data_IF_977610037186
#
_entry.id   IF_977610037186
#
_cell.length_a   1.000
_cell.length_b   1.000
_cell.length_c   1.000
_cell.angle_alpha   90.00
_cell.angle_beta   90.00
_cell.angle_gamma   90.00
#
_symmetry.space_group_name_H-M   'P 1'
#
loop_
_entity.id
_entity.type
_entity.pdbx_description
1 polymer ?
#
# COMPACT_ATOMS: atom_id res chain seq x y z
N UNK A 1 2.04 72.36 -53.79
CA UNK A 1 1.85 71.97 -52.79
C UNK A 1 -0.15 70.85 -53.05
N UNK A 2 0.05 69.92 -53.01
CA UNK A 2 -1.45 69.30 -53.97
C UNK A 2 -2.25 69.02 -53.10
N UNK A 3 -3.22 69.37 -53.71
CA UNK A 3 -4.85 68.76 -52.85
C UNK A 3 -5.13 67.43 -52.74
N UNK A 4 -3.95 66.57 -53.41
CA UNK A 4 -4.23 64.90 -53.14
C UNK A 4 -3.54 64.43 -51.82
N UNK A 5 -3.14 65.48 -51.39
CA UNK A 5 -2.18 65.34 -49.99
C UNK A 5 -3.68 64.87 -48.67
N UNK A 6 -4.04 66.29 -48.61
CA UNK A 6 -4.87 66.68 -47.90
C UNK A 6 -5.94 65.78 -47.69
N UNK A 7 -6.50 64.64 -48.87
CA UNK A 7 -7.34 63.93 -49.08
C UNK A 7 -6.83 62.27 -48.65
N UNK A 8 -5.57 62.27 -48.75
CA UNK A 8 -4.94 60.80 -47.90
C UNK A 8 -4.69 61.12 -46.34
N UNK A 9 -4.76 62.61 -45.86
CA UNK A 9 -4.60 62.71 -44.53
C UNK A 9 -5.98 62.64 -43.74
N UNK A 10 -6.74 63.08 -44.44
CA UNK A 10 -8.21 63.07 -43.72
C UNK A 10 -8.66 61.98 -43.67
N UNK A 11 -8.36 60.92 -44.61
CA UNK A 11 -8.96 59.52 -44.56
C UNK A 11 -8.48 58.72 -43.39
N UNK A 12 -6.99 59.34 -43.56
CA UNK A 12 -6.17 58.40 -42.03
C UNK A 12 -6.86 58.30 -40.93
N UNK A 13 -7.38 59.98 -40.36
CA UNK A 13 -7.72 60.49 -39.38
C UNK A 13 -9.09 59.54 -39.51
N UNK A 14 -10.17 59.36 -40.19
CA UNK A 14 -11.37 58.65 -40.26
C UNK A 14 -11.24 57.45 -40.14
N UNK A 15 -10.10 56.75 -40.32
CA UNK A 15 -9.96 55.33 -40.11
C UNK A 15 -9.36 54.92 -38.05
N UNK A 16 -9.34 55.96 -37.96
CA UNK A 16 -8.34 56.05 -36.51
C UNK A 16 -9.83 56.18 -35.07
N UNK A 17 -11.12 56.48 -35.96
CA UNK A 17 -12.01 56.61 -34.80
C UNK A 17 -13.01 55.50 -34.76
N UNK A 18 -12.21 54.25 -35.82
CA UNK A 18 -12.91 53.04 -35.71
C UNK A 18 -12.84 51.96 -34.50
N UNK A 19 -12.75 52.42 -33.02
CA UNK A 19 -12.64 51.95 -32.15
C UNK A 19 -14.14 51.57 -31.67
N UNK A 20 -14.44 51.12 -32.27
CA UNK A 20 -16.15 50.29 -31.89
C UNK A 20 -16.03 50.01 -30.69
N UNK A 21 -16.33 50.73 -29.63
CA UNK A 21 -16.64 50.78 -28.41
C UNK A 21 -17.81 49.01 -28.38
N UNK A 22 -17.12 47.99 -28.56
CA UNK A 22 -18.43 46.71 -28.44
C UNK A 22 -19.47 47.43 -27.29
N UNK A 23 -20.40 48.09 -27.59
CA UNK A 23 -21.71 47.98 -26.28
C UNK A 23 -22.17 47.25 -26.22
N UNK A 24 -21.89 45.28 -26.32
CA UNK A 24 -22.48 44.69 -26.66
C UNK A 24 -23.27 44.37 -25.14
N UNK A 25 -24.18 44.20 -24.93
CA UNK A 25 -25.22 43.89 -23.84
C UNK A 25 -25.04 42.62 -23.63
N UNK A 26 -24.08 42.06 -23.56
CA UNK A 26 -23.84 40.77 -22.87
C UNK A 26 -24.17 40.42 -21.32
N UNK A 27 -25.06 39.84 -21.62
CA UNK A 27 -25.56 39.57 -20.04
C UNK A 27 -24.66 38.57 -19.53
N UNK A 28 -23.61 39.00 -19.25
CA UNK A 28 -22.57 38.07 -18.31
C UNK A 28 -23.03 37.64 -17.07
N UNK A 29 -23.38 36.08 -17.27
CA UNK A 29 -23.64 35.20 -15.90
C UNK A 29 -22.68 35.55 -15.12
N UNK A 30 -22.10 36.09 -13.94
CA UNK A 30 -21.39 35.76 -12.98
C UNK A 30 -21.15 34.88 -12.45
N UNK A 31 -20.03 34.28 -13.34
CA UNK A 31 -19.30 32.93 -12.43
C UNK A 31 -19.12 32.83 -10.95
N UNK A 32 -19.52 32.11 -10.54
CA UNK A 32 -19.75 31.84 -8.71
C UNK A 32 -18.12 31.67 -8.28
N UNK A 33 -17.51 32.17 -7.88
CA UNK A 33 -16.26 32.14 -7.03
C UNK A 33 -16.39 30.37 -5.99
N UNK A 34 -15.84 29.64 -6.47
CA UNK A 34 -15.56 28.46 -5.30
C UNK A 34 -14.15 28.30 -4.76
N UNK A 35 -14.04 27.91 -3.49
CA UNK A 35 -12.55 27.57 -3.09
C UNK A 35 -12.78 26.00 -2.97
N UNK A 36 -11.48 25.18 -3.23
CA UNK A 36 -11.80 23.89 -3.05
C UNK A 36 -10.53 23.65 -2.28
N UNK A 37 -11.18 23.38 -1.23
CA UNK A 37 -9.56 22.76 0.47
C UNK A 37 -9.81 21.05 0.47
N UNK A 38 -8.64 20.59 -0.60
CA UNK A 38 -8.60 19.45 0.17
C UNK A 38 -7.07 19.20 0.57
N UNK A 39 -7.29 18.88 1.94
CA UNK A 39 -5.88 18.52 2.91
C UNK A 39 -6.32 17.41 3.65
N UNK A 40 -6.23 16.04 3.32
CA UNK A 40 -6.49 14.87 4.03
C UNK A 40 -5.78 14.78 5.20
N UNK A 41 -5.78 14.49 6.44
CA UNK A 41 -5.49 14.61 7.61
C UNK A 41 -4.31 13.03 7.47
N UNK A 42 -4.79 11.61 6.44
CA UNK A 42 -3.99 10.80 6.04
C UNK A 42 -3.85 10.79 5.06
N UNK A 43 -2.31 10.75 4.32
CA UNK A 43 -2.11 10.83 3.05
C UNK A 43 -1.67 9.35 2.85
N UNK A 44 -1.64 8.89 3.43
CA UNK A 44 -1.15 7.52 3.31
C UNK A 44 -2.87 6.67 2.90
N UNK A 45 -2.49 5.32 1.45
CA UNK A 45 -3.79 4.46 2.03
C UNK A 45 -3.22 3.40 1.53
N UNK A 46 -3.97 2.04 1.83
CA UNK A 46 -3.80 1.15 1.81
C UNK A 46 -4.22 -0.23 0.51
N UNK A 47 -3.53 -0.46 -0.22
CA UNK A 47 -3.87 -1.78 -0.84
C UNK A 47 -5.32 -2.63 -0.75
N UNK A 48 -6.49 -2.68 -1.38
CA UNK A 48 -7.33 -3.41 -1.11
C UNK A 48 -7.94 -2.89 -0.05
N UNK A 49 -7.78 -1.18 1.00
CA UNK A 49 -8.66 -0.98 1.95
C UNK A 49 -9.17 0.09 1.21
N UNK A 50 -10.71 0.68 1.56
CA UNK A 50 -11.40 1.79 1.07
C UNK A 50 -10.56 3.37 1.80
N UNK A 51 -10.29 3.67 1.08
CA UNK A 51 -9.64 5.45 0.98
C UNK A 51 -10.95 6.61 0.89
N UNK A 52 -11.30 6.75 1.64
CA UNK A 52 -12.48 8.18 1.84
C UNK A 52 -11.70 9.38 2.45
N UNK A 53 -12.41 10.33 1.74
CA UNK A 53 -11.98 11.61 2.45
C UNK A 53 -12.76 12.87 1.99
N UNK A 54 -13.41 13.75 2.39
CA UNK A 54 -14.67 14.67 2.58
C UNK A 54 -13.97 15.71 2.49
N UNK A 55 -13.70 16.67 1.44
CA UNK A 55 -13.19 17.91 1.34
C UNK A 55 -14.11 19.12 2.24
N UNK A 56 -13.40 20.31 2.03
CA UNK A 56 -14.23 21.28 2.73
C UNK A 56 -14.04 22.30 1.17
N UNK A 57 -15.08 22.58 0.69
CA UNK A 57 -15.73 23.61 0.19
C UNK A 57 -16.76 25.15 0.56
N UNK A 58 -16.00 26.07 0.12
CA UNK A 58 -16.73 27.26 0.37
C UNK A 58 -17.00 28.34 -0.89
N UNK A 59 -18.32 28.66 -1.15
CA UNK A 59 -18.87 29.23 -2.22
C UNK A 59 -19.18 30.61 -1.91
N UNK A 60 -19.15 31.78 -2.86
CA UNK A 60 -19.12 32.88 -2.86
C UNK A 60 -20.71 33.57 -2.54
N UNK A 61 -20.97 32.63 -2.80
CA UNK A 61 -22.74 32.42 -2.72
C UNK A 61 -23.86 31.51 -2.32
N UNK A 62 -23.73 31.60 -0.96
CA UNK A 62 -24.91 31.20 -0.19
C UNK A 62 -25.92 29.95 -1.11
N UNK A 63 -25.96 28.35 -0.69
CA UNK A 63 -26.76 27.75 -1.23
C UNK A 63 -26.72 27.19 -2.46
N UNK A 64 -25.32 27.81 -2.85
CA UNK A 64 -25.08 27.52 -4.77
C UNK A 64 -24.25 26.33 -4.83
N UNK A 65 -24.50 25.82 -3.48
CA UNK A 65 -23.55 24.06 -3.80
C UNK A 65 -24.55 22.94 -4.96
N UNK A 66 -25.83 23.42 -5.25
CA UNK A 66 -26.94 22.94 -6.06
C UNK A 66 -26.39 22.93 -7.76
N UNK A 67 -25.44 23.78 -7.67
CA UNK A 67 -25.29 24.47 -9.23
C UNK A 67 -23.81 23.66 -9.46
N UNK A 68 -22.95 22.39 -8.77
CA UNK A 68 -21.63 22.37 -9.40
C UNK A 68 -22.04 21.07 -9.37
N UNK A 69 -21.09 20.04 -10.16
CA UNK A 69 -21.02 18.86 -10.65
C UNK A 69 -19.38 18.36 -10.30
N UNK A 70 -19.16 17.93 -9.11
CA UNK A 70 -17.90 17.40 -8.78
C UNK A 70 -17.22 15.98 -9.19
N UNK A 71 -16.18 16.19 -9.24
CA UNK A 71 -15.25 14.53 -9.27
C UNK A 71 -13.80 15.19 -8.91
N UNK A 72 -13.22 13.34 -8.99
CA UNK A 72 -11.82 13.60 -8.29
C UNK A 72 -11.11 13.43 -9.53
N UNK A 73 -9.84 13.65 -9.88
CA UNK A 73 -8.59 12.79 -11.00
C UNK A 73 -7.57 12.24 -10.11
N UNK A 74 -7.51 11.20 -10.75
CA UNK A 74 -5.84 10.57 -9.91
C UNK A 74 -4.66 10.55 -11.01
N UNK A 75 -3.92 11.04 -10.45
CA UNK A 75 -2.98 11.32 -12.26
C UNK A 75 -1.57 10.39 -11.26
N UNK A 76 -1.36 9.69 -12.07
CA UNK A 76 -0.19 8.63 -12.19
C UNK A 76 1.02 9.60 -13.02
N UNK A 77 2.31 9.53 -12.20
CA UNK A 77 3.13 10.19 -12.53
C UNK A 77 4.10 9.39 -12.98
N UNK A 78 4.03 8.64 -13.74
CA UNK A 78 4.95 7.74 -14.58
C UNK A 78 5.52 8.38 -15.57
N UNK A 79 7.29 8.75 -15.24
CA UNK A 79 8.02 9.43 -16.28
C UNK A 79 7.44 10.38 -17.25
N UNK A 80 7.16 11.45 -16.61
CA UNK A 80 7.04 12.57 -17.38
C UNK A 80 5.68 13.13 -17.96
N UNK A 81 4.63 11.62 -18.01
CA UNK A 81 3.76 12.15 -18.64
C UNK A 81 2.70 11.79 -17.45
N UNK A 82 1.74 12.56 -16.98
CA UNK A 82 0.83 12.51 -16.19
C UNK A 82 -0.53 11.95 -17.02
N UNK A 83 -0.44 10.68 -16.74
CA UNK A 83 -2.28 10.17 -16.86
C UNK A 83 -3.17 10.67 -15.92
N UNK A 84 -4.04 11.33 -16.63
CA UNK A 84 -5.00 11.61 -15.37
C UNK A 84 -6.15 10.10 -16.11
N UNK A 85 -6.78 10.04 -14.52
CA UNK A 85 -7.98 9.24 -15.02
C UNK A 85 -8.92 9.90 -13.99
N UNK A 86 -10.54 9.44 -13.80
CA UNK A 86 -11.01 9.75 -13.19
C UNK A 86 -11.35 8.90 -11.92
N UNK A 87 -10.90 9.09 -10.87
CA UNK A 87 -11.09 8.51 -9.54
C UNK A 87 -12.75 8.15 -9.16
N UNK A 88 -13.05 9.11 -9.34
CA UNK A 88 -14.64 9.07 -8.56
C UNK A 88 -15.58 9.67 -9.20
N UNK A 89 -16.78 10.01 -9.04
CA UNK A 89 -17.86 11.01 -9.01
C UNK A 89 -18.47 11.47 -8.42
N UNK A 90 -18.46 12.67 -7.68
CA UNK A 90 -18.99 13.07 -6.41
C UNK A 90 -18.34 14.00 -6.16
N UNK A 91 -18.86 14.32 -4.56
CA UNK A 91 -18.21 15.35 -3.80
C UNK A 91 -17.11 14.73 -2.93
N UNK A 92 -17.08 13.64 -2.72
CA UNK A 92 -15.96 12.59 -1.33
C UNK A 92 -15.31 12.31 -2.53
N UNK A 93 -13.75 12.28 -1.86
CA UNK A 93 -13.03 11.21 -2.19
C UNK A 93 -13.38 9.69 -1.80
N UNK A 94 -13.47 8.65 -2.75
CA UNK A 94 -13.89 7.13 -2.83
C UNK A 94 -13.45 6.03 -3.27
N UNK A 95 -12.56 5.67 -3.16
CA UNK A 95 -11.96 4.48 -3.84
C UNK A 95 -11.21 3.36 -3.16
N UNK A 96 -11.31 2.30 -3.63
CA UNK A 96 -10.45 1.05 -3.83
C UNK A 96 -9.25 0.94 -3.95
N UNK A 97 -8.30 1.67 -3.72
CA UNK A 97 -6.85 1.71 -4.76
C UNK A 97 -6.30 0.14 -4.82
N UNK A 98 -5.42 -0.26 -6.23
CA UNK A 98 -5.35 -2.15 -6.50
C UNK A 98 -3.78 -1.52 -6.53
N UNK A 99 -3.11 -0.58 -6.40
CA UNK A 99 -1.58 -0.64 -6.79
C UNK A 99 -1.01 0.30 -5.98
N UNK A 100 0.06 -0.25 -5.10
CA UNK A 100 1.11 0.71 -4.31
C UNK A 100 2.16 1.42 -4.79
N UNK A 101 1.09 2.72 -5.20
CA UNK A 101 2.51 3.88 -5.86
C UNK A 101 1.98 5.15 -5.17
N UNK A 102 2.28 6.28 -5.63
CA UNK A 102 2.04 7.57 -5.28
C UNK A 102 1.51 8.22 -6.39
N UNK A 103 0.35 8.34 -6.22
CA UNK A 103 -0.58 9.68 -6.79
C UNK A 103 -0.97 10.83 -6.14
N UNK A 104 -1.11 11.58 -7.22
CA UNK A 104 -1.68 12.76 -7.14
C UNK A 104 -2.98 13.19 -7.20
N UNK A 105 -3.87 13.53 -6.43
CA UNK A 105 -5.17 13.36 -6.24
C UNK A 105 -5.44 14.95 -6.25
N UNK A 106 -6.60 15.37 -7.08
CA UNK A 106 -7.43 16.65 -7.23
C UNK A 106 -9.02 16.86 -7.29
N UNK A 107 -9.13 17.21 -6.68
CA UNK A 107 -10.85 17.56 -6.73
C UNK A 107 -11.36 18.88 -7.79
N UNK A 108 -12.11 18.52 -8.81
CA UNK A 108 -12.36 19.73 -9.77
C UNK A 108 -14.24 19.68 -9.50
N UNK A 109 -14.36 20.90 -9.79
CA UNK A 109 -15.80 21.21 -9.70
C UNK A 109 -16.10 22.27 -10.74
N UNK A 110 -17.45 21.97 -11.76
CA UNK A 110 -17.88 22.36 -12.50
C UNK A 110 -19.37 23.35 -11.88
N UNK A 111 -19.21 24.72 -12.91
CA UNK A 111 -20.40 25.22 -12.26
C UNK A 111 -21.61 25.08 -13.79
N UNK A 112 -22.27 24.60 -13.29
CA UNK A 112 -23.25 23.79 -14.64
C UNK A 112 -23.96 25.09 -15.06
N UNK A 113 -24.25 26.17 -14.61
CA UNK A 113 -24.57 27.28 -15.33
C UNK A 113 -23.88 27.74 -16.44
N UNK A 114 -22.33 27.93 -16.37
CA UNK A 114 -21.17 28.94 -16.88
C UNK A 114 -20.57 27.59 -17.40
N UNK A 115 -20.21 26.20 -17.46
CA UNK A 115 -19.50 25.38 -17.53
C UNK A 115 -17.96 25.06 -17.52
N UNK A 116 -17.64 26.65 -16.16
CA UNK A 116 -16.71 26.81 -15.76
C UNK A 116 -15.87 25.48 -14.63
N UNK A 117 -14.89 25.43 -15.50
CA UNK A 117 -14.64 23.83 -14.40
C UNK A 117 -13.19 24.54 -12.88
N UNK A 118 -13.61 24.50 -12.14
CA UNK A 118 -12.47 24.86 -10.50
C UNK A 118 -11.72 23.51 -10.31
N UNK A 119 -10.56 23.53 -9.92
CA UNK A 119 -10.09 22.73 -9.61
C UNK A 119 -8.74 22.92 -8.17
N UNK A 120 -8.75 22.08 -7.72
CA UNK A 120 -8.10 22.41 -6.26
C UNK A 120 -6.74 22.39 -6.34
N UNK A 121 -5.73 22.38 -5.28
CA UNK A 121 -4.34 21.95 -5.34
C UNK A 121 -4.33 20.31 -5.58
N UNK A 122 -3.38 19.84 -6.10
CA UNK A 122 -2.78 18.75 -6.15
C UNK A 122 -2.56 18.09 -5.07
N UNK A 123 -2.97 17.18 -4.39
CA UNK A 123 -2.28 16.44 -2.84
C UNK A 123 -1.88 15.34 -3.23
N UNK A 124 -0.39 14.74 -3.25
CA UNK A 124 -0.27 13.70 -2.86
C UNK A 124 -0.23 12.59 -2.32
N UNK A 125 -1.22 11.63 -2.40
CA UNK A 125 -1.21 10.15 -1.62
C UNK A 125 -0.23 8.99 -2.25
N UNK A 126 0.33 8.35 -0.92
CA UNK A 126 0.99 7.40 -0.89
C UNK A 126 0.69 6.09 -0.61
N UNK A 127 0.36 4.96 -1.34
CA UNK A 127 0.02 3.77 -1.59
C UNK A 127 1.08 2.66 -0.91
N UNK A 128 0.56 1.88 0.04
CA UNK A 128 1.14 0.58 0.78
C UNK A 128 0.27 -0.41 1.01
N UNK A 129 0.94 -1.50 0.92
CA UNK A 129 0.40 -2.62 1.10
C UNK A 129 -0.07 -2.69 2.76
N UNK A 130 -1.43 -3.26 3.08
CA UNK A 130 -1.93 -3.56 4.00
C UNK A 130 -0.76 -3.81 5.25
N UNK A 131 0.00 -5.06 5.06
CA UNK A 131 0.18 -5.35 6.25
C UNK A 131 2.05 -5.68 6.11
N UNK A 132 2.61 -4.40 5.56
CA UNK A 132 3.88 -4.26 4.93
C UNK A 132 4.94 -3.75 6.65
N UNK A 133 3.77 -3.55 7.27
CA UNK A 133 4.42 -2.33 8.44
C UNK A 133 3.45 -2.64 9.62
N UNK A 134 4.35 -3.12 10.21
CA UNK A 134 3.85 -4.30 11.81
C UNK A 134 3.61 -4.86 12.57
N UNK A 135 3.39 -5.17 13.73
CA UNK A 135 3.64 -6.57 14.49
C UNK A 135 2.50 -7.32 14.24
N UNK A 136 3.28 -8.57 13.91
CA UNK A 136 2.55 -10.28 13.68
C UNK A 136 2.99 -10.37 15.04
N UNK A 137 1.16 -11.45 15.59
CA UNK A 137 1.35 -11.44 17.33
C UNK A 137 0.81 -13.07 16.98
N UNK A 138 1.87 -14.40 17.00
CA UNK A 138 1.27 -15.32 17.54
C UNK A 138 0.21 -15.87 18.82
N UNK A 139 -0.74 -15.92 19.16
CA UNK A 139 -1.32 -16.67 20.08
C UNK A 139 -1.86 -17.76 20.14
N UNK A 140 -2.17 -18.65 21.21
CA UNK A 140 -3.54 -19.62 21.14
C UNK A 140 -4.90 -19.45 21.66
N UNK A 141 -5.69 -19.67 20.98
CA UNK A 141 -7.41 -19.14 21.25
C UNK A 141 -7.64 -20.46 21.07
N UNK A 142 -8.78 -20.72 22.06
CA UNK A 142 -9.42 -21.81 22.40
C UNK A 142 -8.63 -23.08 21.70
N UNK A 143 -7.55 -23.54 21.94
CA UNK A 143 -6.35 -24.08 22.07
C UNK A 143 -5.94 -24.31 20.79
N UNK A 144 -6.08 -23.22 19.53
CA UNK A 144 -5.55 -23.57 18.12
C UNK A 144 -4.82 -22.23 18.19
N UNK A 145 -4.02 -22.32 17.08
CA UNK A 145 -2.75 -20.95 16.89
C UNK A 145 -4.10 -20.08 16.17
N UNK A 146 -3.52 -18.95 16.63
CA UNK A 146 -4.21 -17.76 16.12
C UNK A 146 -3.13 -16.63 15.88
N UNK A 147 -3.07 -16.16 14.44
CA UNK A 147 -2.21 -15.19 14.10
C UNK A 147 -3.23 -13.45 13.72
N UNK A 148 -2.84 -12.49 14.89
CA UNK A 148 -3.06 -11.27 14.93
C UNK A 148 -2.28 -10.48 14.31
N UNK A 149 -2.55 -9.22 13.45
CA UNK A 149 -1.67 -8.05 13.14
C UNK A 149 -1.82 -6.96 13.59
N UNK A 150 -0.98 -6.11 13.72
CA UNK A 150 -1.23 -4.74 14.43
C UNK A 150 -0.43 -3.94 13.67
N UNK A 151 -1.38 -3.07 13.19
CA UNK A 151 -0.55 -1.66 11.96
C UNK A 151 -0.18 -0.66 12.71
N UNK A 152 0.83 0.26 13.17
CA UNK A 152 0.41 1.27 13.35
C UNK A 152 0.50 2.71 12.39
N UNK A 153 -0.68 3.45 12.70
CA UNK A 153 -0.94 4.66 11.71
C UNK A 153 -0.44 5.92 12.61
N UNK A 154 0.20 6.96 11.99
CA UNK A 154 0.27 8.31 11.89
C UNK A 154 -0.96 9.30 11.29
N UNK A 155 -1.56 10.21 12.20
CA UNK A 155 -1.85 11.36 11.70
C UNK A 155 -1.06 12.22 11.21
N UNK A 156 -1.35 13.20 10.20
CA UNK A 156 -0.04 14.55 10.37
C UNK A 156 -0.14 15.50 10.95
N UNK A 157 -1.04 15.43 12.25
CA UNK A 157 -0.41 16.19 13.50
C UNK A 157 0.23 15.24 13.97
N UNK A 158 0.72 14.01 13.78
CA UNK A 158 2.08 13.39 14.28
C UNK A 158 1.36 12.24 15.73
N UNK A 159 -0.43 12.05 15.83
CA UNK A 159 -0.73 11.21 16.90
C UNK A 159 -0.89 9.81 15.91
N UNK A 160 -0.18 8.84 16.76
CA UNK A 160 -0.77 7.77 16.30
C UNK A 160 -1.84 7.11 16.81
N UNK A 161 -1.97 6.11 15.77
CA UNK A 161 -3.53 5.11 16.41
C UNK A 161 -3.10 3.65 15.51
N UNK A 162 -4.17 2.57 15.97
CA UNK A 162 -3.51 1.50 15.73
C UNK A 162 -4.65 0.73 14.92
N UNK A 163 -4.41 -0.24 13.73
CA UNK A 163 -5.69 -0.73 13.20
C UNK A 163 -5.35 -2.02 13.47
N UNK A 164 -5.86 -3.08 14.25
CA UNK A 164 -6.06 -4.32 14.51
C UNK A 164 -6.71 -5.04 13.56
N UNK A 165 -6.18 -6.23 13.11
CA UNK A 165 -6.89 -7.15 12.79
C UNK A 165 -6.34 -8.51 13.35
N UNK A 166 -7.45 -8.60 14.79
CA UNK A 166 -7.83 -10.50 15.36
C UNK A 166 -8.00 -11.20 14.62
N UNK A 167 -7.42 -12.42 14.41
CA UNK A 167 -7.12 -13.31 14.07
C UNK A 167 -7.21 -13.42 12.40
N UNK A 168 -6.15 -12.79 11.82
CA UNK A 168 -5.84 -12.15 10.65
C UNK A 168 -5.80 -13.70 9.53
N UNK A 169 -4.69 -14.79 10.19
CA UNK A 169 -5.27 -16.19 9.33
C UNK A 169 -6.39 -16.34 8.76
N UNK A 170 -7.54 -16.20 9.99
CA UNK A 170 -9.09 -16.79 9.82
C UNK A 170 -9.39 -15.86 9.08
N UNK A 171 -9.33 -14.48 8.75
CA UNK A 171 -9.76 -13.98 7.90
C UNK A 171 -9.14 -14.19 6.26
N UNK A 172 -8.22 -13.75 6.03
CA UNK A 172 -7.11 -15.07 4.95
C UNK A 172 -8.18 -16.31 4.28
N UNK A 173 -8.17 -17.22 5.35
CA UNK A 173 -8.35 -18.29 4.85
C UNK A 173 -9.54 -19.04 5.91
N UNK A 174 -10.80 -18.66 5.67
CA UNK A 174 -12.22 -18.69 6.53
C UNK A 174 -12.22 -19.82 6.94
N UNK A 175 -11.85 -20.90 6.11
CA UNK A 175 -12.57 -22.48 5.86
C UNK A 175 -10.92 -23.10 6.54
N UNK A 176 -9.98 -22.91 6.83
CA UNK A 176 -9.02 -23.46 7.41
C UNK A 176 -8.20 -23.19 8.91
N UNK A 177 -8.21 -24.62 9.31
CA UNK A 177 -7.49 -23.88 10.82
C UNK A 177 -6.00 -23.44 10.48
N UNK A 178 -5.08 -22.20 11.04
CA UNK A 178 -3.49 -22.15 11.42
C UNK A 178 -2.90 -23.76 11.49
N UNK A 179 -3.38 -23.89 12.96
CA UNK A 179 -3.08 -25.46 13.57
C UNK A 179 -2.71 -25.17 14.97
N UNK A 180 -2.20 -25.80 15.73
CA UNK A 180 -2.51 -25.92 17.39
C UNK A 180 -1.16 -26.07 17.86
N UNK A 181 -0.68 -25.55 19.02
CA UNK A 181 0.22 -25.30 19.94
C UNK A 181 1.33 -24.22 19.27
N UNK A 182 1.17 -23.05 19.23
CA UNK A 182 1.59 -22.08 19.05
C UNK A 182 3.07 -22.32 19.59
N UNK A 183 4.31 -21.72 19.06
CA UNK A 183 5.40 -21.97 19.55
C UNK A 183 6.49 -20.39 19.87
N UNK A 184 6.36 -19.70 18.44
CA UNK A 184 7.58 -19.08 18.11
C UNK A 184 7.01 -18.73 16.24
N UNK A 185 7.41 -17.30 16.33
CA UNK A 185 7.44 -16.92 15.02
C UNK A 185 8.92 -16.33 14.66
N UNK A 186 9.28 -16.67 13.45
CA UNK A 186 10.60 -16.36 12.88
C UNK A 186 10.22 -15.67 11.63
N UNK A 187 11.19 -14.54 11.24
CA UNK A 187 11.20 -13.96 9.82
C UNK A 187 12.88 -13.93 9.26
N UNK A 188 12.68 -14.83 7.97
CA UNK A 188 13.69 -15.53 7.17
C UNK A 188 13.53 -14.93 5.84
N UNK A 189 14.90 -15.05 5.22
CA UNK A 189 14.48 -14.36 3.73
C UNK A 189 14.95 -16.15 3.01
N UNK A 190 13.84 -15.82 2.25
CA UNK A 190 13.89 -17.18 0.97
C UNK A 190 13.51 -16.62 0.01
N UNK A 191 14.67 -17.31 -0.85
CA UNK A 191 14.46 -16.79 -2.22
C UNK A 191 14.44 -15.13 -2.72
N UNK A 192 15.32 -14.70 -1.74
CA UNK A 192 14.95 -13.12 -2.13
C UNK A 192 14.03 -12.44 -1.49
N UNK A 193 12.64 -13.37 -0.72
CA UNK A 193 12.00 -13.04 -0.11
C UNK A 193 11.60 -12.86 0.96
N UNK A 194 11.21 -11.78 1.64
CA UNK A 194 11.23 -12.14 3.25
C UNK A 194 9.83 -13.27 3.40
N UNK A 195 10.04 -14.17 4.64
CA UNK A 195 9.15 -15.14 4.69
C UNK A 195 9.03 -14.87 6.28
N UNK A 196 7.81 -15.31 6.86
CA UNK A 196 7.32 -16.04 8.03
C UNK A 196 6.96 -16.94 8.47
N UNK A 197 8.38 -17.82 8.91
CA UNK A 197 7.83 -19.07 9.64
C UNK A 197 7.12 -19.08 11.52
N UNK A 198 5.52 -19.67 11.10
CA UNK A 198 4.91 -20.05 12.02
C UNK A 198 5.27 -21.25 12.46
N UNK A 199 6.13 -21.72 13.76
CA UNK A 199 5.94 -22.86 14.13
C UNK A 199 5.41 -22.77 15.64
N UNK A 200 5.03 -24.04 15.42
CA UNK A 200 3.50 -24.54 16.13
C UNK A 200 3.40 -26.54 15.92
N UNK A 201 3.12 -27.06 17.21
CA UNK A 201 3.49 -28.65 17.15
C UNK A 201 2.48 -29.50 15.75
N UNK A 202 1.07 -28.58 15.79
CA UNK A 202 0.56 -29.44 14.65
C UNK A 202 1.09 -29.40 12.82
N UNK A 203 2.46 -28.73 13.13
CA UNK A 203 3.29 -28.53 12.09
C UNK A 203 3.65 -27.17 11.52
N UNK A 204 4.99 -26.80 11.66
CA UNK A 204 5.10 -25.53 11.25
C UNK A 204 4.90 -25.05 9.27
N UNK A 205 4.76 -23.76 9.06
CA UNK A 205 4.15 -23.39 7.84
C UNK A 205 5.50 -22.33 7.59
N UNK A 206 5.21 -21.81 5.97
CA UNK A 206 5.32 -20.52 5.91
C UNK A 206 4.23 -19.80 5.42
N UNK A 207 4.49 -18.58 5.72
CA UNK A 207 3.71 -17.67 5.34
C UNK A 207 4.45 -16.16 4.65
N UNK A 208 3.79 -15.65 3.19
CA UNK A 208 4.47 -14.52 2.84
C UNK A 208 4.70 -13.58 3.67
N UNK A 209 6.19 -12.55 3.89
CA UNK A 209 6.33 -11.41 4.91
C UNK A 209 6.01 -10.40 4.48
N UNK A 210 4.86 -10.39 3.54
CA UNK A 210 3.78 -8.86 3.19
C UNK A 210 2.93 -8.95 2.89
N UNK A 211 2.05 -10.13 2.87
CA UNK A 211 0.76 -10.07 2.74
C UNK A 211 0.17 -11.50 3.59
N UNK A 212 1.25 -12.35 4.37
CA UNK A 212 0.89 -13.47 5.20
C UNK A 212 -0.28 -14.15 4.70
N UNK A 213 0.04 -14.97 2.99
CA UNK A 213 -0.44 -15.73 2.35
C UNK A 213 0.75 -16.73 2.95
N UNK A 214 -0.01 -18.29 2.90
CA UNK A 214 0.48 -19.55 3.53
C UNK A 214 0.95 -19.72 1.86
N UNK A 215 2.41 -19.94 1.94
CA UNK A 215 3.23 -20.60 0.66
C UNK A 215 3.45 -22.12 0.55
N UNK A 216 3.90 -22.74 1.67
CA UNK A 216 3.77 -24.24 2.38
C UNK A 216 3.98 -24.16 3.64
N UNK A 217 3.98 -25.90 3.57
CA UNK A 217 4.75 -26.22 5.24
C UNK A 217 5.88 -26.20 4.89
N UNK A 218 6.38 -26.39 6.42
CA UNK A 218 8.21 -26.83 6.74
C UNK A 218 8.55 -28.70 5.99
N UNK A 219 7.36 -29.21 6.30
CA UNK A 219 7.54 -30.74 6.11
C UNK A 219 7.73 -30.75 4.38
N UNK A 220 7.13 -29.65 3.70
CA UNK A 220 7.17 -29.77 1.80
C UNK A 220 8.78 -29.19 1.37
N UNK A 221 9.36 -28.80 2.44
CA UNK A 221 10.87 -27.89 1.94
C UNK A 221 11.97 -28.93 2.84
N UNK A 222 11.67 -30.14 2.81
CA UNK A 222 12.24 -31.54 2.40
C UNK A 222 13.05 -32.10 1.54
N UNK A 223 14.34 -32.40 0.54
CA UNK A 223 14.55 -33.13 -0.25
C UNK A 223 14.17 -34.48 -0.10
N UNK A 224 13.13 -35.24 -0.56
CA UNK A 224 13.04 -36.41 -0.34
C UNK A 224 12.52 -37.24 1.35
N UNK A 225 12.05 -37.85 1.52
CA UNK A 225 11.32 -37.97 2.35
C UNK A 225 11.48 -37.38 3.88
N UNK A 226 10.27 -36.82 4.39
CA UNK A 226 9.98 -36.13 5.42
C UNK A 226 10.67 -36.55 6.35
N UNK A 227 11.67 -35.87 7.32
CA UNK A 227 12.39 -36.86 8.61
C UNK A 227 11.32 -37.20 9.74
N UNK A 228 11.24 -38.55 10.08
CA UNK A 228 10.15 -39.20 11.00
C UNK A 228 10.17 -38.35 12.27
N UNK A 229 8.84 -38.26 12.86
CA UNK A 229 8.40 -37.07 14.42
C UNK A 229 9.27 -35.81 14.29
N UNK A 230 9.34 -35.06 12.42
CA UNK A 230 9.97 -33.55 12.62
C UNK A 230 9.00 -32.86 13.64
N UNK A 231 9.58 -31.91 14.51
CA UNK A 231 8.75 -31.46 15.52
C UNK A 231 10.00 -30.32 15.84
N UNK A 232 9.51 -29.10 14.68
CA UNK A 232 10.42 -27.61 14.49
C UNK A 232 10.03 -27.03 15.62
N UNK A 233 11.60 -26.84 16.16
CA UNK A 233 11.69 -25.75 17.29
C UNK A 233 12.14 -24.50 17.10
N UNK A 234 13.28 -24.54 16.73
CA UNK A 234 13.76 -23.18 15.87
C UNK A 234 14.23 -23.46 14.58
N UNK A 235 14.16 -21.84 14.13
CA UNK A 235 14.89 -21.53 12.30
C UNK A 235 15.91 -20.54 12.55
N UNK A 236 17.44 -20.58 12.17
CA UNK A 236 18.56 -19.87 12.02
C UNK A 236 18.83 -19.29 10.74
N UNK A 237 19.18 -18.31 10.85
CA UNK A 237 20.04 -17.76 9.60
C UNK A 237 21.58 -17.85 9.95
N UNK A 238 22.21 -17.68 8.92
CA UNK A 238 23.66 -17.22 9.06
C UNK A 238 25.06 -17.73 8.14
N UNK A 239 25.47 -16.50 7.51
CA UNK A 239 26.35 -16.85 5.90
C UNK A 239 25.68 -17.64 5.15
N UNK A 240 24.32 -17.03 4.76
CA UNK A 240 23.43 -17.89 3.74
C UNK A 240 23.27 -18.66 3.56
N UNK A 241 23.23 -19.56 5.14
CA UNK A 241 22.41 -21.00 5.22
C UNK A 241 21.73 -20.46 5.95
N UNK A 242 20.60 -21.54 6.12
CA UNK A 242 19.38 -21.47 6.64
C UNK A 242 19.81 -22.53 7.68
N UNK A 243 19.33 -22.79 8.62
CA UNK A 243 19.25 -23.50 10.11
C UNK A 243 18.21 -24.31 10.36
N UNK A 244 17.39 -25.50 10.53
CA UNK A 244 16.69 -25.81 11.21
C UNK A 244 16.75 -27.05 12.21
N UNK A 245 16.35 -26.13 13.10
CA UNK A 245 16.31 -27.11 14.93
C UNK A 245 15.06 -28.30 15.06
N UNK A 246 15.31 -29.28 15.15
CA UNK A 246 13.90 -29.95 15.86
C UNK A 246 13.93 -29.94 17.43
N UNK A 247 12.95 -30.35 17.45
CA UNK A 247 12.39 -30.86 19.09
C UNK A 247 13.75 -31.86 19.63
N UNK A 248 14.26 -32.85 19.19
CA UNK A 248 15.36 -33.67 19.24
C UNK A 248 16.64 -33.56 19.30
N UNK A 249 16.63 -32.15 18.69
CA UNK A 249 17.73 -31.61 18.56
C UNK A 249 19.06 -31.57 17.35
N UNK A 250 18.38 -32.43 16.75
CA UNK A 250 18.63 -32.23 15.19
C UNK A 250 19.11 -31.14 14.25
N UNK A 251 20.14 -31.17 13.53
CA UNK A 251 19.96 -29.60 13.19
C UNK A 251 19.89 -29.61 11.34
N UNK A 252 19.25 -29.72 10.73
CA UNK A 252 19.19 -29.36 9.13
C UNK A 252 19.62 -28.34 8.65
N UNK A 253 20.38 -28.21 7.30
CA UNK A 253 20.60 -27.23 6.64
C UNK A 253 20.21 -27.07 5.43
N UNK A 254 20.11 -25.90 4.73
CA UNK A 254 19.94 -25.58 3.90
C UNK A 254 20.76 -23.89 2.88
N UNK A 255 21.39 -24.79 1.97
CA UNK A 255 22.35 -24.22 1.61
C UNK A 255 21.85 -23.07 0.17
N UNK A 256 22.05 -21.48 0.29
CA UNK A 256 21.76 -20.96 -1.19
C UNK A 256 23.40 -21.06 -1.78
N UNK A 257 23.10 -22.15 -2.29
CA UNK A 257 24.58 -22.40 -3.53
C UNK A 257 23.70 -21.38 -4.52
N UNK A 258 25.07 -20.09 -4.97
CA UNK A 258 24.96 -18.76 -5.85
C UNK A 258 24.97 -19.40 -6.85
N UNK A 259 24.99 -20.57 -7.35
CA UNK A 259 25.65 -21.20 -8.64
C UNK A 259 24.61 -21.63 -9.59
N UNK A 260 23.39 -21.53 -9.53
CA UNK A 260 21.85 -21.43 -10.04
C UNK A 260 21.45 -23.30 -9.87
N UNK A 261 21.94 -23.78 -9.11
CA UNK A 261 21.47 -25.12 -8.25
C UNK A 261 20.42 -25.16 -7.38
N UNK A 262 18.84 -24.67 -8.02
CA UNK A 262 18.30 -24.55 -6.43
C UNK A 262 18.09 -25.76 -5.71
N UNK A 263 19.17 -26.02 -4.71
CA UNK A 263 18.98 -27.23 -3.53
C UNK A 263 18.44 -25.88 -2.42
N UNK A 264 17.40 -25.35 -2.59
CA UNK A 264 16.48 -24.52 -1.44
C UNK A 264 15.89 -25.81 -0.73
N UNK A 265 16.00 -26.65 -0.55
CA UNK A 265 15.37 -27.45 0.70
C UNK A 265 16.56 -28.24 1.51
N UNK A 266 15.89 -28.15 2.32
CA UNK A 266 16.75 -28.99 3.34
C UNK A 266 16.94 -30.75 3.57
N UNK A 267 18.06 -31.11 3.84
CA UNK A 267 18.45 -31.97 2.98
C UNK A 267 18.73 -33.32 4.93
N UNK A 268 19.17 -34.15 5.05
CA UNK A 268 19.83 -34.88 5.81
C UNK A 268 20.46 -34.17 7.15
N UNK A 269 20.20 -34.68 8.58
CA UNK A 269 20.36 -33.79 9.87
C UNK A 269 21.95 -33.96 9.81
N UNK A 270 22.78 -32.97 10.52
CA UNK A 270 24.18 -33.25 10.73
C UNK A 270 24.18 -34.37 11.86
N UNK A 271 25.18 -35.32 10.96
CA UNK A 271 25.21 -36.50 12.20
C UNK A 271 26.29 -36.01 13.36
N UNK A 272 26.45 -36.98 14.32
CA UNK A 272 27.29 -37.52 15.71
C UNK A 272 27.04 -35.76 16.62
N UNK A 273 26.37 -35.32 16.40
CA UNK A 273 26.10 -34.23 17.18
C UNK A 273 24.65 -33.70 17.57
N UNK A 274 24.29 -33.37 18.75
CA UNK A 274 22.53 -32.90 19.30
C UNK A 274 22.98 -31.65 19.77
N UNK A 275 22.16 -30.69 19.26
CA UNK A 275 22.15 -29.08 19.62
C UNK A 275 20.93 -28.91 20.45
N UNK A 276 21.63 -27.97 21.12
CA UNK A 276 19.67 -26.97 22.27
C UNK A 276 20.34 -26.03 22.06
N UNK A 277 19.25 -25.65 22.10
CA UNK A 277 18.76 -24.02 22.00
C UNK A 277 18.71 -23.68 23.65
N UNK A 278 19.59 -22.57 24.18
CA UNK A 278 19.84 -21.71 25.58
C UNK A 278 19.10 -20.40 25.20
N UNK A 279 18.33 -19.74 25.46
CA UNK A 279 17.83 -18.02 24.86
C UNK A 279 18.08 -18.72 23.53
N UNK A 280 19.01 -17.29 22.46
CA UNK A 280 18.80 -17.24 21.04
C UNK A 280 20.36 -17.76 21.10
N UNK A 281 21.05 -18.55 21.82
CA UNK A 281 22.13 -19.51 21.53
C UNK A 281 22.01 -20.86 21.23
N UNK A 282 23.02 -21.18 20.33
CA UNK A 282 22.84 -22.94 19.66
C UNK A 282 23.69 -23.35 20.14
N UNK A 283 24.27 -24.39 21.07
CA UNK A 283 24.87 -25.10 21.63
C UNK A 283 24.51 -26.83 21.50
N UNK A 284 26.22 -27.11 21.65
CA UNK A 284 25.81 -28.52 21.54
C UNK A 284 25.49 -29.36 22.61
N UNK A 285 24.34 -29.87 22.87
CA UNK A 285 23.68 -30.52 23.66
C UNK A 285 24.60 -31.65 24.04
N UNK A 286 24.80 -32.60 23.23
CA UNK A 286 25.42 -33.95 23.04
C UNK A 286 26.25 -34.73 21.89
N UNK A 287 26.97 -35.21 21.88
CA UNK A 287 28.19 -35.66 20.71
C UNK A 287 27.99 -37.33 20.47
N UNK A 288 27.08 -37.84 19.71
CA UNK A 288 26.82 -39.04 19.49
C UNK A 288 27.90 -39.98 18.95
#
# INVERSE_FOLDING_TARGET
MNKISYISLAAGVLMLNGCYEDKGHYDYTPTNGITLEVNPQNKMYYLGERYFYSPKVTYEQEGDSVNFSYWWEIMDKKEGVAAVDTACVGFDLDFYPNAEKSVGVRMCAMDLRTNVVHSSDEVTLTGQAALSQGWLILSEKSGESALSYIRPEMTDDKKRFYTEYPDLYKTLYPDESLGSGPKRLRQIIHNNSTVVVVIQESGSLYLNGSSYIKEMTVAQDFVGDVPVGLNVKDFFWGNGVDFLLDENGNLYSRDYLGDGRNVDLFTTPFTGVRMQLEGERLNIRDII
#
